data_IF_700844682716
#
_entry.id   IF_700844682716
#
_cell.length_a   1.000
_cell.length_b   1.000
_cell.length_c   1.000
_cell.angle_alpha   90.00
_cell.angle_beta   90.00
_cell.angle_gamma   90.00
#
_symmetry.space_group_name_H-M   'P 1'
#
loop_
_entity.id
_entity.type
_entity.pdbx_description
1 polymer ?
#
# COMPACT_ATOMS: atom_id res chain seq x y z
N UNK A 1 10.53 18.85 -7.61
CA UNK A 1 9.82 19.02 -6.49
C UNK A 1 10.19 18.66 -5.15
N UNK A 2 10.54 18.64 -3.87
CA UNK A 2 11.23 18.08 -3.15
C UNK A 2 9.78 17.32 -2.32
N UNK A 3 10.44 16.32 -2.73
CA UNK A 3 8.76 14.99 -1.79
C UNK A 3 9.17 16.00 -0.58
N UNK A 4 8.12 15.71 0.76
CA UNK A 4 8.12 15.42 1.97
C UNK A 4 8.48 13.98 2.18
N UNK A 5 9.01 13.36 1.65
CA UNK A 5 9.78 11.78 1.46
C UNK A 5 11.08 11.82 1.85
N UNK A 6 12.07 11.00 2.46
CA UNK A 6 13.48 10.83 2.34
C UNK A 6 13.89 10.62 0.70
N UNK A 7 14.70 11.46 0.20
CA UNK A 7 15.60 11.77 -0.45
C UNK A 7 15.87 10.16 -1.41
N UNK A 8 16.43 9.58 -2.39
CA UNK A 8 16.93 8.42 -2.16
C UNK A 8 18.62 8.45 -1.70
N UNK A 9 19.05 9.51 -2.40
CA UNK A 9 20.57 9.82 -2.42
C UNK A 9 20.35 10.06 -0.29
N UNK A 10 20.25 10.75 -0.01
CA UNK A 10 19.92 10.54 1.49
C UNK A 10 19.85 8.89 1.96
N UNK A 11 18.86 8.26 1.57
CA UNK A 11 18.92 6.87 2.37
C UNK A 11 19.87 5.89 1.54
N UNK A 12 20.65 5.94 0.75
CA UNK A 12 21.55 5.77 -0.36
C UNK A 12 22.57 4.65 0.96
N UNK A 13 22.69 5.01 2.15
CA UNK A 13 23.48 4.48 3.17
C UNK A 13 22.85 2.82 3.39
N UNK A 14 21.45 2.96 3.88
CA UNK A 14 20.97 1.81 4.07
C UNK A 14 19.86 0.62 2.97
N UNK A 15 19.89 -0.19 3.50
CA UNK A 15 19.53 -1.04 2.74
C UNK A 15 18.14 -1.40 2.57
N UNK A 16 17.33 -0.99 3.47
CA UNK A 16 16.03 -0.84 3.55
C UNK A 16 15.13 0.27 4.86
N UNK A 17 14.17 0.48 3.91
CA UNK A 17 13.46 1.73 4.36
C UNK A 17 12.30 1.62 5.20
N UNK A 18 11.92 2.26 6.41
CA UNK A 18 10.55 1.72 7.04
C UNK A 18 9.43 2.53 6.94
N UNK A 19 8.88 2.52 6.18
CA UNK A 19 7.61 3.70 6.05
C UNK A 19 6.37 3.76 6.66
N UNK A 20 6.26 3.81 7.94
CA UNK A 20 4.98 3.13 8.85
C UNK A 20 4.30 4.23 9.57
N UNK A 21 3.26 4.26 9.83
CA UNK A 21 2.24 5.26 10.53
C UNK A 21 2.58 4.76 11.88
N UNK A 22 2.15 5.97 12.76
CA UNK A 22 2.28 6.51 14.12
C UNK A 22 1.55 5.77 14.59
N UNK A 23 0.82 5.03 14.21
CA UNK A 23 -0.45 4.36 15.29
C UNK A 23 -0.23 2.68 15.49
N UNK A 24 1.25 2.07 15.11
CA UNK A 24 1.50 0.34 15.55
C UNK A 24 1.96 0.05 16.70
N UNK A 25 1.25 -0.75 17.49
CA UNK A 25 2.03 -1.75 17.87
C UNK A 25 2.95 -2.80 17.76
N UNK A 26 4.19 -2.23 18.15
CA UNK A 26 5.28 -3.40 18.03
C UNK A 26 6.13 -4.30 18.43
N UNK A 27 5.45 -5.01 19.78
CA UNK A 27 5.39 -5.46 20.87
C UNK A 27 6.09 -7.07 20.68
N UNK A 28 5.33 -7.19 19.39
CA UNK A 28 5.66 -8.68 18.41
C UNK A 28 6.78 -8.70 17.30
N UNK A 29 7.99 -7.00 17.18
CA UNK A 29 8.84 -7.06 15.92
C UNK A 29 9.62 -6.90 16.03
N UNK A 30 10.60 -7.67 15.88
CA UNK A 30 11.85 -7.99 15.74
C UNK A 30 12.34 -7.18 13.93
N UNK A 31 12.93 -6.19 14.22
CA UNK A 31 13.65 -5.65 12.82
C UNK A 31 14.75 -6.52 11.86
N UNK A 32 15.85 -7.10 13.26
CA UNK A 32 16.88 -8.08 12.59
C UNK A 32 16.12 -9.16 11.96
N UNK A 33 14.86 -9.82 13.01
CA UNK A 33 14.55 -11.22 12.34
C UNK A 33 14.10 -10.75 10.97
N UNK A 34 12.92 -9.69 10.99
CA UNK A 34 12.19 -9.39 10.27
C UNK A 34 13.36 -9.28 8.89
N UNK A 35 14.32 -8.51 8.90
CA UNK A 35 15.33 -8.31 7.78
C UNK A 35 15.75 -9.59 7.56
N UNK A 36 15.81 -10.52 8.17
CA UNK A 36 16.50 -12.11 7.86
C UNK A 36 15.57 -12.54 6.57
N UNK A 37 13.84 -12.53 6.94
CA UNK A 37 13.53 -13.46 6.56
C UNK A 37 13.16 -12.59 4.94
N UNK A 38 13.17 -11.17 5.13
CA UNK A 38 12.72 -10.50 3.65
C UNK A 38 14.38 -10.70 2.92
N UNK A 39 15.43 -10.95 3.54
CA UNK A 39 16.54 -11.17 2.74
C UNK A 39 16.41 -12.69 2.34
N UNK A 40 16.17 -13.67 2.98
CA UNK A 40 15.61 -15.12 2.80
C UNK A 40 14.87 -15.37 1.27
N UNK A 41 14.00 -14.40 2.00
CA UNK A 41 12.48 -14.89 0.46
C UNK A 41 12.98 -13.66 -0.50
N UNK A 42 14.19 -12.93 -0.76
CA UNK A 42 13.96 -12.38 -1.91
C UNK A 42 12.87 -11.32 -1.96
N UNK A 43 12.11 -10.56 -1.04
CA UNK A 43 11.17 -9.72 -0.99
C UNK A 43 12.12 -8.13 -1.03
N UNK A 44 11.63 -7.68 -1.76
CA UNK A 44 11.75 -5.71 -2.27
C UNK A 44 10.74 -4.94 -1.70
N UNK A 45 9.80 -5.48 -1.87
CA UNK A 45 8.46 -4.61 -1.30
C UNK A 45 7.83 -5.86 0.43
N UNK A 46 8.17 -5.24 1.34
CA UNK A 46 7.53 -6.35 2.45
C UNK A 46 6.51 -5.19 3.20
N UNK A 47 5.84 -6.09 4.44
CA UNK A 47 5.46 -5.94 5.53
C UNK A 47 5.58 -6.80 6.24
N UNK A 48 5.35 -6.27 7.55
CA UNK A 48 5.00 -7.29 9.14
C UNK A 48 3.46 -7.77 8.19
N UNK A 49 3.21 -8.79 9.27
CA UNK A 49 2.03 -9.52 9.30
C UNK A 49 1.31 -8.57 10.04
N UNK A 50 -0.22 -8.58 9.94
CA UNK A 50 -1.00 -7.47 10.49
C UNK A 50 -2.20 -8.90 11.27
N UNK A 51 -1.70 -8.60 12.85
CA UNK A 51 -2.50 -9.72 14.11
C UNK A 51 -3.96 -9.26 13.97
N UNK A 52 -4.82 -10.14 13.79
CA UNK A 52 -6.72 -10.26 13.70
C UNK A 52 -7.07 -9.48 14.80
N UNK A 53 -6.16 -9.26 15.80
CA UNK A 53 -6.73 -8.26 16.45
C UNK A 53 -6.47 -6.49 16.25
N UNK A 54 -5.78 -6.51 14.67
CA UNK A 54 -5.77 -5.26 14.57
C UNK A 54 -7.01 -4.46 14.40
N UNK A 55 -7.22 -3.24 14.22
CA UNK A 55 -8.54 -2.63 13.62
C UNK A 55 -8.23 -2.20 12.04
N UNK A 56 -9.13 -1.82 11.68
CA UNK A 56 -8.92 -1.90 10.01
C UNK A 56 -8.61 -3.01 9.10
N UNK A 57 -8.71 -4.10 9.31
CA UNK A 57 -7.76 -5.42 8.39
C UNK A 57 -9.23 -5.57 7.70
N UNK A 58 -8.76 -4.93 6.52
CA UNK A 58 -9.61 -4.82 5.35
C UNK A 58 -9.40 -5.78 4.26
N UNK A 59 -7.44 -6.37 4.07
CA UNK A 59 -7.67 -6.81 3.12
C UNK A 59 -6.77 -8.64 3.73
N UNK A 60 -7.38 -9.56 3.07
CA UNK A 60 -6.90 -10.79 3.64
C UNK A 60 -5.37 -10.80 3.40
N UNK A 61 -4.78 -10.28 2.40
CA UNK A 61 -3.38 -10.16 2.07
C UNK A 61 -2.52 -9.90 3.47
N UNK A 62 -3.07 -8.77 3.62
CA UNK A 62 -2.16 -8.36 5.01
C UNK A 62 -2.33 -8.65 6.46
N UNK A 63 -3.07 -9.75 6.58
CA UNK A 63 -3.81 -10.63 7.92
C UNK A 63 -2.13 -11.56 8.02
N UNK A 64 -1.92 -11.96 9.09
CA UNK A 64 -0.91 -12.67 9.35
C UNK A 64 -1.46 -13.58 9.37
N UNK A 65 -0.38 -15.37 9.28
CA UNK A 65 -0.84 -16.67 9.46
C UNK A 65 0.02 -16.96 10.59
N UNK A 66 -0.70 -18.02 10.61
CA UNK A 66 0.32 -18.50 12.05
C UNK A 66 1.08 -19.63 11.30
N UNK A 67 0.71 -20.23 10.07
CA UNK A 67 1.31 -21.53 9.85
C UNK A 67 2.10 -21.33 8.91
N UNK A 68 2.91 -20.17 8.45
CA UNK A 68 4.23 -19.63 7.37
C UNK A 68 5.10 -18.80 8.01
N UNK A 69 6.14 -18.87 7.83
CA UNK A 69 6.89 -17.36 7.62
C UNK A 69 6.84 -16.14 6.65
N UNK A 70 6.29 -16.55 5.78
CA UNK A 70 6.11 -15.09 4.43
C UNK A 70 4.81 -15.60 4.06
N UNK A 71 3.76 -15.02 3.24
CA UNK A 71 3.29 -15.21 1.90
C UNK A 71 3.04 -14.20 1.06
N UNK A 72 2.85 -14.47 0.18
CA UNK A 72 2.98 -13.90 -1.17
C UNK A 72 1.40 -13.75 -1.95
N UNK A 73 0.52 -14.54 -1.62
CA UNK A 73 -0.93 -14.37 -2.21
C UNK A 73 -1.62 -14.89 -0.75
N UNK A 74 -3.02 -14.74 -0.99
CA UNK A 74 -3.55 -14.67 -0.49
C UNK A 74 -5.40 -15.24 -1.30
N UNK A 75 -5.86 -15.71 -0.34
CA UNK A 75 -7.57 -16.01 -1.17
C UNK A 75 -8.57 -14.56 -0.57
N UNK A 76 -8.85 -13.61 -1.54
CA UNK A 76 -9.70 -12.65 -1.02
C UNK A 76 -11.04 -13.05 -1.18
N UNK A 77 -12.13 -12.31 -1.16
CA UNK A 77 -13.12 -12.43 -1.12
C UNK A 77 -14.21 -12.41 -2.55
N UNK A 78 -15.34 -13.01 -3.19
CA UNK A 78 -15.49 -13.67 -4.29
C UNK A 78 -15.25 -11.87 -4.99
N UNK A 79 -14.82 -12.00 -6.09
CA UNK A 79 -15.16 -10.87 -6.98
C UNK A 79 -14.00 -9.91 -6.75
N UNK A 80 -13.14 -9.61 -6.02
CA UNK A 80 -11.71 -9.07 -5.70
C UNK A 80 -11.07 -9.33 -6.09
N UNK A 81 -10.19 -10.45 -6.57
CA UNK A 81 -9.35 -10.72 -7.36
C UNK A 81 -9.58 -10.64 -8.74
N UNK A 82 -9.20 -9.73 -9.65
CA UNK A 82 -9.74 -10.28 -11.41
C UNK A 82 -8.29 -11.20 -11.36
N UNK A 83 -7.14 -11.24 -11.24
CA UNK A 83 -6.04 -12.26 -11.24
C UNK A 83 -5.22 -12.56 -10.63
N UNK A 84 -4.93 -13.74 -10.02
CA UNK A 84 -4.61 -14.09 -9.04
C UNK A 84 -2.94 -13.36 -8.86
N UNK A 85 -2.35 -13.08 -9.70
CA UNK A 85 -0.91 -12.48 -9.45
C UNK A 85 -0.53 -11.06 -9.13
N UNK A 86 -2.09 -10.33 -9.35
CA UNK A 86 -2.28 -9.00 -9.28
C UNK A 86 -3.03 -8.81 -7.99
N UNK A 87 -2.60 -7.03 -7.17
CA UNK A 87 -3.44 -6.69 -5.92
C UNK A 87 -5.03 -6.97 -6.41
N UNK A 88 -5.57 -6.96 -5.15
CA UNK A 88 -5.35 -7.54 -3.67
C UNK A 88 -4.55 -8.63 -3.05
N UNK A 89 -4.79 -9.60 -4.50
CA UNK A 89 -4.52 -11.15 -3.89
C UNK A 89 -3.22 -11.51 -4.13
N UNK A 90 -2.17 -10.79 -4.93
CA UNK A 90 -0.61 -10.97 -4.90
C UNK A 90 -0.13 -9.65 -5.06
N UNK A 91 1.29 -9.55 -5.26
CA UNK A 91 1.72 -8.60 -5.46
C UNK A 91 1.28 -6.46 -4.40
N UNK A 92 0.85 -7.13 -3.31
CA UNK A 92 -0.07 -6.37 -2.55
C UNK A 92 0.44 -6.18 -0.97
N UNK A 93 1.06 -4.94 -0.44
CA UNK A 93 1.06 -4.72 0.75
C UNK A 93 0.48 -2.86 1.00
N UNK A 94 -0.04 -2.85 2.27
CA UNK A 94 -0.72 -1.32 2.83
C UNK A 94 0.43 -0.45 3.30
N UNK A 95 0.64 0.52 2.76
CA UNK A 95 1.48 1.69 2.56
C UNK A 95 1.94 1.86 4.05
N UNK A 96 1.10 1.75 4.88
CA UNK A 96 0.76 1.89 6.57
C UNK A 96 2.35 1.51 7.40
N UNK A 97 2.38 0.23 6.35
CA UNK A 97 3.60 -0.87 7.47
C UNK A 97 4.62 -1.19 6.21
N UNK A 98 4.63 -0.68 5.25
CA UNK A 98 5.76 -0.88 4.34
C UNK A 98 6.92 -0.67 4.00
N UNK A 99 8.12 -1.50 3.74
CA UNK A 99 9.27 -1.55 4.01
C UNK A 99 9.78 -2.21 2.89
N UNK A 100 10.49 -1.21 2.17
CA UNK A 100 11.17 -0.86 1.09
C UNK A 100 12.77 -1.29 1.21
N UNK A 101 13.00 -2.42 -0.20
CA UNK A 101 14.38 -2.27 -0.72
C UNK A 101 15.21 -0.93 -0.35
N UNK A 102 16.56 -0.73 -0.72
CA UNK A 102 16.68 0.49 -1.82
C UNK A 102 16.52 0.91 -3.01
N UNK A 103 16.18 -0.20 -3.68
CA UNK A 103 15.99 -0.64 -4.99
C UNK A 103 14.38 -0.02 -5.35
N UNK A 104 13.53 -0.44 -4.48
CA UNK A 104 12.26 -0.38 -4.39
C UNK A 104 11.88 1.04 -4.57
N UNK A 105 12.89 1.44 -2.96
CA UNK A 105 12.85 3.09 -2.73
C UNK A 105 12.77 4.52 -3.70
N UNK A 106 13.84 3.99 -4.68
CA UNK A 106 14.36 4.78 -5.67
C UNK A 106 12.97 5.03 -6.71
N UNK A 107 12.65 3.54 -6.57
CA UNK A 107 10.92 3.80 -8.35
C UNK A 107 9.83 4.79 -6.78
N UNK A 108 9.71 4.01 -6.18
CA UNK A 108 8.46 4.29 -4.74
C UNK A 108 8.71 5.96 -5.19
N UNK A 109 9.83 6.53 -4.62
CA UNK A 109 10.17 7.91 -4.31
C UNK A 109 9.84 8.68 -5.30
N UNK A 110 9.83 8.43 -6.86
CA UNK A 110 9.36 8.93 -8.20
C UNK A 110 7.86 8.78 -8.70
N UNK A 111 7.37 7.90 -7.89
CA UNK A 111 5.73 7.76 -7.68
C UNK A 111 5.31 8.36 -6.73
N UNK A 112 6.00 8.64 -5.50
CA UNK A 112 4.53 9.33 -4.47
C UNK A 112 5.25 10.86 -5.11
N UNK A 113 4.51 11.90 -4.79
CA UNK A 113 4.45 13.02 -5.59
C UNK A 113 3.59 14.11 -4.69
N UNK A 114 4.38 15.22 -3.80
CA UNK A 114 3.43 16.23 -3.26
C UNK A 114 2.12 16.64 -3.55
N UNK A 115 1.42 16.37 -4.38
CA UNK A 115 0.49 16.36 -4.98
C UNK A 115 -0.78 16.06 -4.20
N UNK A 116 0.21 14.83 -4.06
CA UNK A 116 -0.65 12.85 -3.03
C UNK A 116 -0.81 13.70 -1.28
N UNK A 117 -1.99 14.40 -1.16
CA UNK A 117 -2.46 14.61 0.11
C UNK A 117 -2.78 13.45 0.87
N UNK A 118 -3.01 12.76 0.44
CA UNK A 118 -3.83 11.19 1.22
C UNK A 118 -3.01 9.77 0.07
N UNK A 119 -2.57 9.81 -0.67
CA UNK A 119 -2.02 8.43 -1.41
C UNK A 119 -2.26 7.39 -1.39
N UNK A 120 -4.07 7.38 -1.18
CA UNK A 120 -4.79 6.46 -1.31
C UNK A 120 -4.48 5.58 -2.42
N UNK A 121 -4.77 4.21 -2.62
CA UNK A 121 -4.54 3.27 -3.79
C UNK A 121 -2.80 3.30 -4.15
N UNK A 122 -1.94 4.17 -3.72
CA UNK A 122 -0.80 4.04 -4.38
C UNK A 122 -0.47 2.27 -4.09
N UNK A 123 -0.77 1.93 -3.13
CA UNK A 123 -0.83 0.33 -2.71
C UNK A 123 -0.71 -0.60 -4.00
N UNK A 124 -1.96 -0.39 -4.54
CA UNK A 124 -1.92 -1.26 -5.81
C UNK A 124 -0.89 -0.92 -7.04
N UNK A 125 0.22 0.07 -7.20
CA UNK A 125 0.76 0.47 -8.06
C UNK A 125 2.13 0.24 -7.08
N UNK A 126 2.31 -0.27 -6.33
CA UNK A 126 3.79 -0.19 -5.73
C UNK A 126 4.50 -1.56 -6.71
N UNK A 127 3.30 -2.55 -7.02
CA UNK A 127 4.18 -3.68 -7.87
C UNK A 127 4.59 -3.15 -9.31
N UNK A 128 4.80 -1.98 -9.54
CA UNK A 128 5.13 -1.69 -10.96
C UNK A 128 6.97 -0.89 -10.60
N UNK A 129 7.14 -1.16 -8.96
CA UNK A 129 8.26 -0.82 -8.83
C UNK A 129 9.60 -2.23 -8.66
N UNK A 130 8.81 -3.45 -9.00
CA UNK A 130 9.28 -5.05 -9.01
C UNK A 130 9.12 -5.76 -10.12
N UNK A 131 9.61 -6.43 -10.42
CA UNK A 131 9.37 -7.94 -11.14
C UNK A 131 10.28 -9.06 -11.06
N UNK A 132 9.60 -10.14 -10.97
CA UNK A 132 8.47 -10.26 -11.27
C UNK A 132 7.58 -9.71 -9.61
N UNK A 133 6.31 -9.17 -9.21
CA UNK A 133 5.97 -8.19 -8.64
C UNK A 133 5.07 -9.23 -7.07
N UNK A 134 4.63 -10.12 -8.34
CA UNK A 134 4.45 -11.34 -7.52
C UNK A 134 4.99 -12.60 -6.52
N UNK A 135 6.12 -12.42 -7.08
CA UNK A 135 7.30 -13.87 -5.91
C UNK A 135 7.93 -12.52 -5.19
N UNK A 136 8.45 -11.23 -5.35
CA UNK A 136 8.72 -10.47 -4.36
C UNK A 136 7.95 -9.12 -3.52
N UNK A 137 7.19 -8.97 -3.71
CA UNK A 137 6.19 -8.23 -2.57
C UNK A 137 5.74 -9.33 -2.04
N UNK A 138 5.13 -9.39 -0.55
CA UNK A 138 4.74 -10.01 0.53
C UNK A 138 5.18 -9.92 1.75
N UNK A 139 4.53 -10.73 2.77
CA UNK A 139 4.05 -10.14 4.30
C UNK A 139 4.89 -11.26 4.95
N UNK A 140 5.60 -10.81 5.89
CA UNK A 140 6.17 -11.64 6.85
C UNK A 140 5.27 -11.73 7.94
N UNK A 141 5.09 -13.13 8.24
CA UNK A 141 4.16 -13.84 8.66
C UNK A 141 4.83 -13.74 10.55
N UNK A 142 6.37 -14.13 10.28
CA UNK A 142 6.95 -14.72 11.91
C UNK A 142 6.76 -13.60 12.44
N UNK A 143 7.06 -12.25 11.80
CA UNK A 143 7.25 -10.63 12.48
C UNK A 143 5.66 -10.30 12.20
N UNK A 144 5.19 -9.42 13.26
CA UNK A 144 3.99 -9.23 13.39
C UNK A 144 3.58 -7.84 14.21
N UNK A 145 2.83 -7.22 13.80
CA UNK A 145 2.41 -6.18 14.27
C UNK A 145 1.01 -6.00 14.57
N UNK A 146 0.65 -4.73 15.50
CA UNK A 146 -0.64 -4.63 15.88
C UNK A 146 -1.31 -3.06 15.18
N UNK A 147 -2.19 -2.98 14.33
CA UNK A 147 -2.81 -1.86 14.12
C UNK A 147 -3.49 -1.30 14.98
N UNK A 148 -3.23 -0.13 16.17
CA UNK A 148 -3.93 0.47 17.21
C UNK A 148 -4.84 1.31 16.66
N UNK A 149 -5.32 1.61 15.75
CA UNK A 149 -6.34 2.88 14.96
C UNK A 149 -6.29 4.25 16.27
N UNK A 150 -5.16 4.34 16.08
CA UNK A 150 -5.11 5.82 17.39
C UNK A 150 -4.90 7.19 16.66
N UNK A 151 -6.59 7.82 16.57
CA UNK A 151 -6.18 9.19 15.55
C UNK A 151 -5.60 10.43 15.73
N UNK A 152 -4.61 10.13 15.30
CA UNK A 152 -3.44 11.70 15.38
C UNK A 152 -4.30 12.17 14.66
N UNK A 153 -4.77 12.00 13.50
CA UNK A 153 -5.53 12.87 12.32
C UNK A 153 -6.53 13.43 12.46
N UNK A 154 -7.69 13.15 13.94
CA UNK A 154 -8.98 13.03 14.21
C UNK A 154 -9.50 14.52 13.46
N UNK A 155 -9.08 15.76 13.70
CA UNK A 155 -9.23 16.82 13.43
C UNK A 155 -9.64 18.15 12.23
N UNK A 156 -9.66 16.61 11.39
CA UNK A 156 -10.11 17.47 9.84
C UNK A 156 -11.08 16.92 9.16
N UNK A 157 -12.10 17.88 9.89
CA UNK A 157 -13.49 17.59 9.77
C UNK A 157 -14.53 18.32 10.46
N UNK A 158 -15.59 18.93 10.12
CA UNK A 158 -16.83 19.56 10.95
C UNK A 158 -17.40 18.14 11.57
N UNK A 159 -17.79 17.85 12.71
CA UNK A 159 -18.75 17.01 13.30
C UNK A 159 -19.75 16.94 12.46
N UNK A 160 -20.90 16.71 12.28
CA UNK A 160 -22.50 16.87 12.21
C UNK A 160 -22.86 15.39 12.46
N UNK A 161 -23.59 16.10 13.72
CA UNK A 161 -25.45 15.17 14.06
C UNK A 161 -24.57 14.30 15.47
N UNK A 162 -23.34 14.61 16.11
CA UNK A 162 -22.86 13.91 17.47
C UNK A 162 -21.98 13.06 17.02
N UNK A 163 -21.91 12.75 15.96
CA UNK A 163 -20.65 11.30 15.69
C UNK A 163 -19.42 11.93 14.85
N UNK A 164 -18.39 11.81 15.88
CA UNK A 164 -17.04 12.55 15.61
C UNK A 164 -16.46 11.74 13.88
N UNK A 165 -16.10 12.61 13.05
CA UNK A 165 -15.56 12.45 11.61
C UNK A 165 -15.05 11.08 11.52
N UNK A 166 -14.43 10.41 12.63
CA UNK A 166 -13.68 8.90 12.57
C UNK A 166 -14.36 7.85 12.57
N UNK A 167 -15.81 8.33 12.82
CA UNK A 167 -16.63 6.96 13.24
C UNK A 167 -17.55 6.36 11.99
N UNK A 168 -15.91 5.20 11.67
CA UNK A 168 -16.88 4.51 10.47
C UNK A 168 -15.36 3.58 9.40
N UNK A 169 -14.12 3.29 10.37
CA UNK A 169 -12.73 2.76 8.97
C UNK A 169 -13.38 1.72 7.97
N UNK A 170 -14.47 1.70 7.42
CA UNK A 170 -13.96 0.82 6.34
C UNK A 170 -12.22 1.19 5.79
N UNK A 171 -11.28 0.93 5.01
CA UNK A 171 -10.47 1.16 5.05
C UNK A 171 -10.60 2.00 3.81
N UNK A 172 -9.74 3.39 3.76
CA UNK A 172 -10.17 4.55 2.91
C UNK A 172 -9.88 4.67 1.94
N UNK A 173 -8.92 3.08 1.67
CA UNK A 173 -8.29 2.65 0.07
C UNK A 173 -10.11 1.76 -0.59
N UNK A 174 -10.57 1.68 0.48
CA UNK A 174 -11.70 0.96 -0.40
C UNK A 174 -12.93 2.14 -0.64
N UNK A 175 -12.81 3.18 0.07
CA UNK A 175 -14.00 4.25 -0.04
C UNK A 175 -13.62 5.41 -1.45
N UNK A 176 -12.32 4.92 -1.76
CA UNK A 176 -11.87 5.34 -3.28
C UNK A 176 -11.80 4.30 -4.27
N UNK A 177 -12.25 3.03 -3.97
CA UNK A 177 -12.00 1.86 -5.20
C UNK A 177 -13.59 1.58 -5.27
N UNK A 178 -14.23 1.87 -4.29
CA UNK A 178 -15.81 1.02 -4.68
C UNK A 178 -17.00 1.88 -5.21
N UNK A 179 -17.37 1.46 -6.15
CA UNK A 179 -18.77 1.81 -6.87
C UNK A 179 -20.22 2.61 -6.05
N UNK A 180 -20.59 1.91 -5.06
CA UNK A 180 -22.20 1.43 -4.35
C UNK A 180 -22.64 2.54 -2.95
N UNK A 181 -23.07 2.91 -3.53
CA UNK A 181 -24.64 3.88 -2.54
C UNK A 181 -24.45 2.93 -1.53
N UNK A 182 -23.98 4.19 0.14
CA UNK A 182 -24.20 4.31 1.03
C UNK A 182 -24.40 5.41 1.60
N UNK A 183 -25.12 6.13 2.17
CA UNK A 183 -25.66 7.59 2.62
C UNK A 183 -24.58 8.10 2.98
N UNK A 184 -24.24 9.49 2.68
CA UNK A 184 -24.17 10.63 3.46
C UNK A 184 -23.10 11.10 4.20
N UNK A 185 -22.16 11.15 4.63
CA UNK A 185 -20.98 12.03 5.46
C UNK A 185 -19.77 12.00 5.01
N UNK A 186 -19.47 11.39 4.14
CA UNK A 186 -18.37 11.62 3.29
C UNK A 186 -17.62 12.12 1.72
N UNK A 187 -18.59 12.50 1.07
CA UNK A 187 -18.52 13.00 0.00
C UNK A 187 -17.01 13.93 -0.67
N UNK A 188 -16.77 15.16 0.50
CA UNK A 188 -15.47 15.79 -0.09
C UNK A 188 -14.33 14.96 0.16
N UNK A 189 -14.28 14.12 1.19
CA UNK A 189 -12.86 13.53 1.00
C UNK A 189 -12.68 12.35 -0.20
N UNK A 190 -14.16 11.63 -0.41
CA UNK A 190 -14.29 10.68 -1.39
C UNK A 190 -13.62 11.27 -2.94
N UNK A 191 -14.44 12.81 -2.93
CA UNK A 191 -14.04 12.84 -4.48
C UNK A 191 -13.06 13.46 -4.52
N UNK A 192 -12.41 14.14 -3.56
CA UNK A 192 -11.11 14.70 -3.61
C UNK A 192 -9.76 13.32 -3.79
N UNK A 193 -10.28 12.19 -2.75
CA UNK A 193 -9.09 10.78 -3.76
C UNK A 193 -9.18 10.44 -4.44
N UNK A 194 -10.55 10.13 -5.20
CA UNK A 194 -10.61 10.13 -6.49
C UNK A 194 -10.38 10.89 -7.79
N UNK A 195 -10.15 12.32 -7.63
CA UNK A 195 -9.42 13.21 -8.27
C UNK A 195 -8.12 13.04 -7.90
N UNK A 196 -7.34 12.51 -6.76
CA UNK A 196 -6.04 12.38 -6.70
C UNK A 196 -5.34 11.00 -7.35
N UNK A 197 -6.19 10.25 -6.99
CA UNK A 197 -6.24 8.91 -7.75
C UNK A 197 -6.20 8.22 -9.63
N UNK A 198 -7.32 9.36 -10.02
CA UNK A 198 -7.31 9.60 -11.41
C UNK A 198 -6.06 10.79 -12.19
N UNK A 199 -5.92 11.17 -11.01
CA UNK A 199 -4.14 12.10 -11.79
C UNK A 199 -3.46 11.31 -11.61
N UNK A 200 -3.45 10.55 -10.71
CA UNK A 200 -2.39 9.40 -10.47
C UNK A 200 -2.21 8.11 -11.61
N UNK A 201 -3.45 8.05 -12.00
CA UNK A 201 -3.41 6.60 -13.35
C UNK A 201 -3.02 7.31 -14.14
N UNK A 202 -3.01 8.96 -14.52
CA UNK A 202 -3.33 9.06 -15.77
C UNK A 202 -1.90 9.22 -16.11
N UNK A 203 -0.89 9.84 -15.32
CA UNK A 203 0.39 10.14 -15.15
C UNK A 203 0.85 9.07 -15.13
N UNK A 204 0.69 8.17 -14.66
CA UNK A 204 0.94 6.54 -14.88
C UNK A 204 1.00 5.93 -16.29
N UNK A 205 0.06 6.53 -17.14
CA UNK A 205 -0.40 5.78 -18.31
C UNK A 205 0.49 6.70 -19.10
N UNK A 206 0.72 7.66 -18.71
CA UNK A 206 1.40 9.09 -20.18
C UNK A 206 3.12 8.20 -20.07
N UNK A 207 3.42 7.78 -18.52
CA UNK A 207 4.94 7.35 -18.25
C UNK A 207 5.02 6.08 -19.26
N UNK A 208 4.16 5.33 -18.59
CA UNK A 208 4.49 3.91 -19.33
C UNK A 208 3.92 4.38 -20.77
N UNK A 209 3.38 4.81 -21.49
CA UNK A 209 3.71 5.10 -22.89
C UNK A 209 4.83 5.46 -23.42
N UNK A 210 5.78 6.52 -23.18
CA UNK A 210 6.53 7.01 -23.22
C UNK A 210 7.92 6.16 -22.78
N UNK A 211 7.69 5.38 -21.69
CA UNK A 211 8.82 4.38 -21.62
C UNK A 211 8.52 3.41 -22.74
N UNK A 212 7.41 2.79 -23.26
CA UNK A 212 7.61 2.18 -24.28
C UNK A 212 7.89 2.11 -25.67
N UNK A 213 7.57 3.62 -25.64
CA UNK A 213 7.93 4.41 -27.08
C UNK A 213 9.43 4.43 -27.07
N UNK A 214 10.32 4.57 -26.30
CA UNK A 214 11.48 5.06 -26.27
C UNK A 214 12.33 3.84 -25.73
N UNK A 215 11.76 2.79 -25.42
CA UNK A 215 12.22 1.02 -25.36
C UNK A 215 11.88 0.54 -26.87
N UNK A 216 11.58 1.10 -27.36
CA UNK A 216 10.99 0.46 -29.11
C UNK A 216 10.26 -0.67 -28.77
N UNK A 217 9.06 -1.40 -27.26
CA UNK A 217 8.71 -2.50 -27.05
C UNK A 217 7.62 -2.09 -26.96
N UNK A 218 6.31 -3.33 -27.53
CA UNK A 218 4.56 -3.21 -28.06
C UNK A 218 4.60 -3.13 -26.54
N UNK A 219 3.66 -2.06 -25.95
CA UNK A 219 3.37 -2.64 -24.47
C UNK A 219 2.19 -4.09 -24.24
N UNK A 220 2.51 -4.32 -23.40
CA UNK A 220 1.74 -5.49 -23.16
C UNK A 220 -0.01 -5.21 -23.06
N UNK A 221 -0.88 -6.22 -23.85
CA UNK A 221 -2.01 -6.55 -24.24
C UNK A 221 -2.41 -5.76 -22.78
N UNK A 222 -3.31 -4.62 -22.29
CA UNK A 222 -3.70 -4.16 -20.87
C UNK A 222 -5.34 -4.86 -21.05
N UNK A 223 -5.62 -6.13 -20.48
CA UNK A 223 -6.97 -6.37 -20.24
C UNK A 223 -7.20 -6.93 -19.17
N UNK A 224 -6.33 -6.15 -18.03
CA UNK A 224 -6.47 -5.88 -17.21
C UNK A 224 -7.29 -4.10 -16.45
N UNK A 225 -8.62 -4.40 -16.79
CA UNK A 225 -9.64 -3.00 -16.45
C UNK A 225 -9.72 -3.08 -14.94
#
# INVERSE_FOLDING_TARGET
MPSGFLHPDIVAPYDYIFMWDEDLGVEHFDAEEYIKLVRKHGLEISQPGLDPQSKGLTWQMTKKRDNSEVHKETQERPGWCTDPHLPPCAAFVEIMATVFSRNAWRCVWHMIQNDLIHGWGLDFALRKCVEPAHEKIGVVDAQWILHQSVPSLGNQGKAEGGKAPWKGYVSLSLLCLWEENHHFSKLHVRERCRKEWTMFQDRMAVAEKAYFEAMKIDPPNSTAT
#
